data_IF_153518636800
#
_entry.id   IF_153518636800
#
_cell.length_a   1.000
_cell.length_b   1.000
_cell.length_c   1.000
_cell.angle_alpha   90.00
_cell.angle_beta   90.00
_cell.angle_gamma   90.00
#
_symmetry.space_group_name_H-M   'P 1'
#
loop_
_entity.id
_entity.type
_entity.pdbx_description
1 polymer ?
#
# COMPACT_ATOMS: atom_id res chain seq x y z
N UNK A 1 -27.68 4.24 11.57
CA UNK A 1 -26.34 3.07 11.56
C UNK A 1 -25.38 3.67 10.09
N UNK A 2 -23.74 3.82 10.90
CA UNK A 2 -23.22 3.94 9.64
C UNK A 2 -22.79 2.88 8.80
N UNK A 3 -22.61 2.87 7.45
CA UNK A 3 -23.04 1.96 7.13
C UNK A 3 -21.42 1.36 6.97
N UNK A 4 -21.21 0.05 6.68
CA UNK A 4 -20.21 -0.98 6.78
C UNK A 4 -19.00 -0.23 5.96
N UNK A 5 -19.51 -0.16 4.55
CA UNK A 5 -18.57 0.56 3.71
C UNK A 5 -17.68 1.55 4.17
N UNK A 6 -18.54 2.20 4.81
CA UNK A 6 -17.68 3.77 5.74
C UNK A 6 -16.50 3.45 6.39
N UNK A 7 -17.11 2.69 7.33
CA UNK A 7 -16.25 1.95 9.19
C UNK A 7 -15.11 1.42 8.30
N UNK A 8 -15.31 0.61 7.52
CA UNK A 8 -13.94 -0.44 6.58
C UNK A 8 -13.17 0.97 6.39
N UNK A 9 -13.14 1.40 5.10
CA UNK A 9 -12.53 2.34 4.33
C UNK A 9 -11.97 3.53 5.34
N UNK A 10 -12.39 4.05 6.23
CA UNK A 10 -12.20 5.18 6.92
C UNK A 10 -11.31 4.61 7.92
N UNK A 11 -11.51 2.97 8.58
CA UNK A 11 -10.32 2.72 9.28
C UNK A 11 -8.74 2.44 8.48
N UNK A 12 -9.15 2.11 7.22
CA UNK A 12 -8.05 2.09 6.35
C UNK A 12 -7.17 3.29 6.18
N UNK A 13 -7.86 4.11 5.59
CA UNK A 13 -7.56 6.07 5.76
C UNK A 13 -6.84 5.99 6.78
N UNK A 14 -7.15 5.80 7.77
CA UNK A 14 -5.99 6.46 9.42
C UNK A 14 -5.40 5.45 9.53
N UNK A 15 -5.49 3.89 9.48
CA UNK A 15 -4.67 3.48 9.78
C UNK A 15 -3.32 3.62 8.66
N UNK A 16 -3.38 3.98 7.60
CA UNK A 16 -2.14 3.63 6.58
C UNK A 16 -1.08 4.54 6.84
N UNK A 17 -1.84 6.12 7.03
CA UNK A 17 -0.43 7.33 7.39
C UNK A 17 0.26 6.33 9.17
N UNK A 18 -0.12 6.23 10.00
CA UNK A 18 0.41 5.51 11.28
C UNK A 18 0.97 4.41 10.81
N UNK A 19 0.73 3.54 9.65
CA UNK A 19 1.64 2.57 9.41
C UNK A 19 2.91 2.89 8.86
N UNK A 20 2.85 4.00 7.76
CA UNK A 20 4.11 4.56 7.12
C UNK A 20 4.48 5.60 8.30
N UNK A 21 4.37 5.87 9.23
CA UNK A 21 5.24 6.59 10.66
C UNK A 21 5.93 6.13 11.08
N UNK A 22 5.31 4.93 11.52
CA UNK A 22 6.31 4.14 12.10
C UNK A 22 7.29 3.08 11.73
N UNK A 23 7.27 2.66 10.30
CA UNK A 23 7.92 2.70 9.36
C UNK A 23 9.31 3.57 9.41
N UNK A 24 8.82 5.11 9.33
CA UNK A 24 9.75 5.59 8.86
C UNK A 24 10.62 5.82 10.43
N UNK A 25 9.95 5.75 11.40
CA UNK A 25 10.53 6.17 12.44
C UNK A 25 11.41 4.59 13.02
N UNK A 26 11.62 3.03 12.51
CA UNK A 26 12.16 2.54 12.60
C UNK A 26 13.47 2.21 11.18
N UNK A 27 13.54 2.82 10.63
CA UNK A 27 14.33 3.40 9.69
C UNK A 27 15.12 4.61 9.90
N UNK A 28 14.47 5.12 10.86
CA UNK A 28 15.35 6.76 11.66
C UNK A 28 16.54 6.30 12.68
N UNK A 29 15.83 4.77 13.28
CA UNK A 29 16.34 4.31 14.57
C UNK A 29 17.40 3.15 13.67
N UNK A 30 17.79 3.62 12.46
CA UNK A 30 18.86 2.17 11.92
C UNK A 30 18.51 0.73 12.15
N UNK A 31 17.32 0.73 11.44
CA UNK A 31 16.49 -0.73 11.31
C UNK A 31 16.76 -0.80 9.76
N UNK A 32 17.61 -1.82 9.46
CA UNK A 32 17.19 -2.04 7.92
C UNK A 32 16.40 -2.15 7.39
N UNK A 33 16.38 -1.80 5.94
CA UNK A 33 14.89 -1.63 5.35
C UNK A 33 14.99 -2.86 5.10
N UNK A 34 15.70 -4.23 4.85
CA UNK A 34 15.13 -5.41 4.50
C UNK A 34 15.03 -6.24 5.78
N UNK A 35 15.63 -5.97 6.90
CA UNK A 35 14.87 -6.71 8.28
C UNK A 35 13.69 -5.85 8.52
N UNK A 36 13.38 -4.91 8.62
CA UNK A 36 12.26 -4.32 8.47
C UNK A 36 11.02 -4.66 7.49
N UNK A 37 11.46 -5.04 6.11
CA UNK A 37 10.64 -6.03 5.48
C UNK A 37 10.02 -7.51 6.40
N UNK A 38 11.24 -7.82 6.51
CA UNK A 38 10.76 -9.50 6.97
C UNK A 38 9.97 -9.28 8.45
N UNK A 39 10.28 -8.41 9.39
CA UNK A 39 10.00 -8.66 10.51
C UNK A 39 8.36 -7.98 10.33
N UNK A 40 7.91 -6.65 9.92
CA UNK A 40 6.84 -6.07 9.19
C UNK A 40 6.03 -7.32 8.97
N UNK A 41 6.28 -7.99 7.63
CA UNK A 41 5.17 -8.99 6.78
C UNK A 41 5.20 -10.12 7.73
N UNK A 42 5.99 -10.72 8.66
CA UNK A 42 5.89 -11.96 9.88
C UNK A 42 4.81 -10.82 10.86
N UNK A 43 4.81 -10.39 11.38
CA UNK A 43 3.94 -9.78 11.79
C UNK A 43 2.61 -9.26 11.82
N UNK A 44 2.84 -9.05 10.72
CA UNK A 44 1.44 -8.63 9.74
C UNK A 44 0.85 -10.04 9.53
N UNK A 45 1.30 -11.14 8.95
CA UNK A 45 0.73 -12.27 9.23
C UNK A 45 0.59 -13.30 10.32
N UNK A 46 1.29 -12.94 11.25
CA UNK A 46 0.89 -13.88 12.21
C UNK A 46 -0.66 -13.14 13.01
N UNK A 47 -0.52 -11.47 12.90
CA UNK A 47 -1.85 -10.60 13.28
C UNK A 47 -2.56 -11.35 12.44
N UNK A 48 -2.97 -11.54 11.42
CA UNK A 48 -4.32 -11.79 10.35
C UNK A 48 -4.58 -13.75 10.46
N UNK A 49 -3.38 -14.34 10.71
CA UNK A 49 -3.71 -15.62 11.07
C UNK A 49 -3.97 -16.04 12.21
N UNK A 50 -3.94 -15.42 13.47
CA UNK A 50 -4.30 -15.20 14.94
C UNK A 50 -5.92 -14.30 15.46
N UNK A 51 -5.90 -13.65 14.21
CA UNK A 51 -7.24 -13.13 14.23
C UNK A 51 -8.56 -14.31 13.45
N UNK A 52 -8.23 -14.96 12.20
CA UNK A 52 -8.33 -15.90 11.49
C UNK A 52 -9.17 -17.01 12.39
N UNK A 53 -7.74 -17.81 13.36
CA UNK A 53 -7.86 -18.79 14.43
C UNK A 53 -8.47 -18.87 16.04
N UNK A 54 -8.94 -17.06 16.53
CA UNK A 54 -9.57 -16.93 17.45
C UNK A 54 -11.20 -16.56 17.11
N UNK A 55 -10.81 -15.69 16.08
CA UNK A 55 -12.52 -14.66 15.89
C UNK A 55 -13.56 -15.19 14.64
N UNK A 56 -12.59 -15.83 13.76
CA UNK A 56 -12.96 -16.28 12.54
C UNK A 56 -13.10 -17.61 12.21
N UNK A 57 -13.24 -18.78 12.67
CA UNK A 57 -12.82 -20.26 13.01
C UNK A 57 -13.69 -20.84 11.86
N UNK A 58 -15.13 -20.01 12.12
CA UNK A 58 -15.97 -20.92 10.82
C UNK A 58 -15.28 -20.81 9.17
N UNK A 59 -14.43 -19.74 9.20
CA UNK A 59 -13.65 -19.77 7.50
C UNK A 59 -13.16 -20.58 7.62
N UNK A 60 -12.23 -21.46 8.56
CA UNK A 60 -11.17 -22.65 8.51
C UNK A 60 -11.45 -23.35 7.76
N UNK A 61 -13.23 -24.19 8.13
CA UNK A 61 -13.74 -25.12 6.81
C UNK A 61 -13.19 -25.08 5.40
N UNK A 62 -13.35 -23.38 5.05
CA UNK A 62 -13.56 -23.48 3.70
C UNK A 62 -12.48 -22.80 3.14
N UNK A 63 -11.48 -23.17 4.07
CA UNK A 63 -9.87 -23.45 3.16
C UNK A 63 -10.09 -24.64 2.74
N UNK A 64 -10.37 -25.99 3.17
CA UNK A 64 -10.14 -26.78 2.52
C UNK A 64 -10.89 -27.34 1.30
N UNK A 65 -11.80 -25.79 0.51
CA UNK A 65 -12.52 -26.50 -0.54
C UNK A 65 -11.63 -25.07 -1.46
N UNK A 66 -10.56 -24.50 -1.34
CA UNK A 66 -9.97 -23.75 -2.37
C UNK A 66 -9.00 -24.59 -3.69
N UNK A 67 -9.77 -24.01 -4.52
CA UNK A 67 -8.90 -24.27 -5.92
C UNK A 67 -7.69 -24.09 -6.05
N UNK A 68 -6.93 -25.00 -7.23
CA UNK A 68 -5.62 -24.65 -7.28
C UNK A 68 -5.50 -23.38 -8.07
N UNK A 69 -6.31 -23.19 -8.83
CA UNK A 69 -6.25 -21.74 -9.66
C UNK A 69 -6.14 -20.37 -8.35
N UNK A 70 -7.42 -20.62 -7.21
CA UNK A 70 -6.95 -19.93 -6.01
C UNK A 70 -6.14 -19.62 -5.61
N UNK A 71 -5.30 -20.70 -5.00
CA UNK A 71 -3.73 -20.55 -4.39
C UNK A 71 -2.97 -19.93 -5.53
N UNK A 72 -2.72 -20.24 -6.42
CA UNK A 72 -2.06 -19.84 -7.40
C UNK A 72 -2.06 -18.36 -7.45
N UNK A 73 -3.73 -17.61 -7.89
CA UNK A 73 -3.42 -16.30 -7.76
C UNK A 73 -3.30 -15.50 -6.45
N UNK A 74 -2.97 -16.41 -5.04
CA UNK A 74 -2.70 -16.29 -3.66
C UNK A 74 -1.57 -15.74 -3.86
N UNK A 75 -0.99 -16.76 -4.47
CA UNK A 75 0.58 -17.08 -4.23
C UNK A 75 1.24 -15.62 -5.36
N UNK A 76 0.85 -15.27 -6.50
CA UNK A 76 1.32 -14.16 -7.20
C UNK A 76 0.98 -12.90 -6.80
N UNK A 77 -0.18 -12.62 -6.01
CA UNK A 77 -0.79 -11.59 -5.02
C UNK A 77 0.30 -11.53 -3.86
N UNK A 78 0.29 -12.57 -3.07
CA UNK A 78 1.85 -12.59 -2.09
C UNK A 78 2.46 -12.17 -2.51
N UNK A 79 3.53 -12.83 -3.89
CA UNK A 79 5.01 -12.13 -4.68
C UNK A 79 4.73 -10.69 -5.11
N UNK A 80 3.76 -10.21 -5.41
CA UNK A 80 3.51 -8.91 -6.02
C UNK A 80 3.63 -7.63 -4.26
N UNK A 81 2.74 -8.44 -3.24
CA UNK A 81 2.75 -7.59 -2.18
C UNK A 81 4.09 -7.34 -2.02
N UNK A 82 4.89 -8.50 -1.29
CA UNK A 82 6.63 -8.57 -0.85
C UNK A 82 7.11 -7.39 -1.58
N UNK A 83 7.03 -7.50 -3.20
CA UNK A 83 8.09 -6.82 -3.79
C UNK A 83 7.79 -5.55 -3.67
N UNK A 84 6.60 -5.43 -3.51
CA UNK A 84 6.27 -3.96 -2.95
C UNK A 84 6.18 -3.54 -2.27
N UNK A 85 6.12 -4.02 -0.95
CA UNK A 85 7.28 -3.50 0.58
C UNK A 85 8.69 -4.23 0.32
N UNK A 86 9.63 -4.71 -0.33
CA UNK A 86 10.43 -4.59 -0.57
C UNK A 86 11.14 -2.96 -0.76
N UNK A 87 10.96 -2.51 -2.09
CA UNK A 87 10.78 -1.45 -2.92
C UNK A 87 9.95 -0.25 -1.96
N UNK A 88 9.28 -0.12 -1.51
CA UNK A 88 8.57 0.59 -0.30
C UNK A 88 9.75 0.74 1.01
N UNK A 89 10.11 -0.18 1.37
CA UNK A 89 10.51 0.38 2.69
C UNK A 89 12.23 0.70 2.45
N UNK A 90 12.63 0.12 1.28
CA UNK A 90 13.59 0.58 0.56
C UNK A 90 13.52 2.21 0.24
N UNK A 91 12.58 2.60 -0.41
CA UNK A 91 12.18 4.15 -0.87
C UNK A 91 12.49 5.22 0.42
N UNK A 92 11.50 4.33 1.43
CA UNK A 92 11.01 5.77 2.42
C UNK A 92 12.40 6.00 3.06
N UNK A 93 13.67 4.91 3.22
CA UNK A 93 14.98 5.54 3.48
C UNK A 93 15.77 6.65 2.83
N UNK A 94 15.36 6.82 1.56
CA UNK A 94 15.46 7.87 0.35
C UNK A 94 14.74 9.13 0.42
N UNK A 95 13.50 8.74 0.72
CA UNK A 95 12.50 9.72 0.94
C UNK A 95 12.22 10.10 2.10
N UNK A 96 10.80 11.39 2.18
CA UNK A 96 10.30 12.14 3.40
C UNK A 96 9.10 10.54 3.47
N UNK A 97 8.91 10.60 4.70
CA UNK A 97 7.03 10.32 4.61
C UNK A 97 6.26 11.29 4.14
N UNK A 98 6.27 12.40 4.02
CA UNK A 98 5.31 12.97 3.37
C UNK A 98 5.06 12.63 1.64
N UNK A 99 6.26 12.99 1.05
CA UNK A 99 6.59 12.76 -0.50
C UNK A 99 5.83 11.34 -0.97
N UNK A 100 6.84 10.43 0.21
CA UNK A 100 5.96 8.65 0.05
C UNK A 100 4.53 8.77 0.33
N UNK A 101 3.52 9.62 0.56
CA UNK A 101 2.47 9.51 0.79
C UNK A 101 1.36 10.15 -0.23
N UNK A 102 2.42 11.21 -0.29
CA UNK A 102 1.40 11.87 -2.16
C UNK A 102 1.93 11.03 -3.33
N UNK A 103 2.76 10.90 -3.61
CA UNK A 103 3.74 9.90 -4.78
C UNK A 103 2.85 8.57 -4.44
N UNK A 104 2.92 7.65 -3.55
CA UNK A 104 1.81 6.26 -3.44
C UNK A 104 0.63 6.57 -3.80
N UNK A 105 -0.15 8.30 -3.75
CA UNK A 105 -1.43 8.30 -4.75
C UNK A 105 -1.58 8.02 -6.14
N UNK A 106 -0.10 7.62 -7.19
CA UNK A 106 -0.18 6.74 -8.07
C UNK A 106 -0.81 5.88 -8.75
N UNK A 107 -1.10 5.22 -7.69
CA UNK A 107 -2.19 4.51 -7.61
C UNK A 107 -3.16 4.15 -8.35
N UNK A 108 -4.22 5.49 -8.46
CA UNK A 108 -4.90 6.36 -8.91
C UNK A 108 -5.21 5.84 -10.51
N UNK A 109 -3.63 6.48 -11.01
CA UNK A 109 -3.20 6.14 -12.55
C UNK A 109 -3.19 5.02 -12.86
N UNK A 110 -2.63 4.23 -11.90
CA UNK A 110 -2.04 2.64 -12.27
C UNK A 110 -2.53 1.61 -12.56
N UNK A 111 -3.80 1.66 -11.60
CA UNK A 111 -5.14 1.15 -11.42
C UNK A 111 -5.98 1.28 -12.59
N UNK A 112 -6.48 2.08 -13.13
CA UNK A 112 -7.22 2.59 -14.48
C UNK A 112 -6.02 1.98 -15.76
N UNK A 113 -5.29 2.07 -15.64
CA UNK A 113 -4.01 1.52 -16.96
C UNK A 113 -3.96 0.19 -16.81
N UNK A 114 -3.49 -0.43 -15.79
CA UNK A 114 -3.81 -1.96 -15.41
C UNK A 114 -4.98 -2.40 -15.41
N UNK A 115 -6.03 -1.38 -15.57
CA UNK A 115 -7.71 -2.18 -15.76
C UNK A 115 -7.77 -1.92 -17.46
N UNK A 116 -6.84 -1.05 -17.90
CA UNK A 116 -6.90 -0.70 -19.54
C UNK A 116 -6.49 -2.16 -20.39
N UNK A 117 -5.29 -2.74 -19.59
CA UNK A 117 -4.25 -3.18 -20.50
C UNK A 117 -4.33 -4.79 -20.38
N UNK A 118 -5.46 -5.12 -18.95
CA UNK A 118 -5.64 -6.35 -18.50
C UNK A 118 -7.25 -6.65 -18.86
N UNK A 119 -8.07 -5.95 -18.55
CA UNK A 119 -9.98 -6.48 -18.50
C UNK A 119 -9.98 -5.42 -19.76
N UNK A 120 -9.10 -5.35 -20.67
CA UNK A 120 -9.49 -4.35 -22.01
C UNK A 120 -10.83 -3.37 -21.92
N UNK A 121 -10.42 -2.43 -20.94
CA UNK A 121 -11.54 -1.16 -20.15
C UNK A 121 -11.02 -0.26 -21.12
N UNK A 122 -11.86 0.88 -21.64
CA UNK A 122 -11.63 2.22 -22.54
C UNK A 122 -10.77 2.67 -21.66
N UNK A 123 -9.63 4.11 -22.32
CA UNK A 123 -9.38 5.16 -21.85
C UNK A 123 -9.86 6.12 -22.94
N UNK A 124 -10.21 7.12 -22.12
CA UNK A 124 -10.83 8.15 -22.69
C UNK A 124 -9.79 9.38 -22.61
N UNK A 125 -9.84 10.43 -24.01
CA UNK A 125 -9.13 11.20 -23.74
C UNK A 125 -9.01 12.21 -22.63
N UNK A 126 -9.76 12.73 -21.78
CA UNK A 126 -10.17 12.67 -20.45
C UNK A 126 -9.47 12.33 -19.40
N UNK A 127 -9.28 11.15 -19.33
CA UNK A 127 -8.71 10.12 -19.12
C UNK A 127 -6.99 10.24 -18.92
N UNK A 128 -6.60 10.79 -20.49
CA UNK A 128 -5.04 11.03 -20.57
C UNK A 128 -4.43 12.00 -20.04
N UNK A 129 -5.36 13.32 -20.35
CA UNK A 129 -5.06 14.59 -19.61
C UNK A 129 -4.85 14.94 -18.68
N UNK A 130 -6.08 14.46 -18.23
CA UNK A 130 -5.72 14.14 -16.10
C UNK A 130 -4.52 13.23 -16.25
N UNK A 131 -3.66 12.59 -16.65
CA UNK A 131 -2.84 11.76 -16.17
C UNK A 131 -1.44 12.52 -16.42
N UNK A 132 -1.78 13.18 -17.48
CA UNK A 132 -0.51 14.44 -17.86
C UNK A 132 -0.28 15.15 -16.61
N UNK A 133 -1.46 15.93 -16.16
CA UNK A 133 -1.72 16.92 -15.11
C UNK A 133 -0.85 16.45 -13.91
N UNK A 134 -1.31 14.89 -13.57
CA UNK A 134 -1.01 14.25 -12.25
C UNK A 134 0.38 14.14 -12.73
N UNK A 135 1.03 13.96 -13.49
CA UNK A 135 2.86 14.06 -13.64
C UNK A 135 3.47 15.02 -13.62
N UNK A 136 2.41 16.32 -13.74
CA UNK A 136 3.30 17.59 -13.62
C UNK A 136 2.92 17.74 -12.02
N UNK A 137 2.05 17.10 -11.50
CA UNK A 137 1.86 17.13 -9.54
C UNK A 137 3.18 16.39 -9.42
N UNK A 138 3.40 15.12 -9.91
CA UNK A 138 4.69 14.25 -8.95
C UNK A 138 5.91 14.49 -9.38
N UNK A 139 5.79 15.59 -10.43
CA UNK A 139 7.38 16.36 -10.84
C UNK A 139 7.41 17.63 -9.56
N UNK A 140 6.48 18.35 -9.27
CA UNK A 140 6.97 19.13 -8.59
C UNK A 140 7.20 18.80 -7.17
N UNK A 141 5.96 17.78 -6.74
CA UNK A 141 6.99 16.92 -5.51
C UNK A 141 8.24 16.22 -5.37
N UNK A 142 8.42 15.53 -6.49
CA UNK A 142 10.22 15.03 -6.43
C UNK A 142 11.26 16.39 -6.66
N UNK A 143 11.19 17.26 -7.21
CA UNK A 143 12.18 18.53 -8.07
C UNK A 143 11.97 19.38 -7.13
N UNK A 144 10.74 19.77 -5.69
CA UNK A 144 10.48 20.75 -5.65
C UNK A 144 10.36 22.13 -6.42
N UNK A 145 10.24 21.62 -7.62
CA UNK A 145 9.98 22.67 -8.94
C UNK A 145 11.38 23.26 -9.55
N UNK A 146 12.76 22.74 -9.06
CA UNK A 146 13.14 22.46 -9.98
C UNK A 146 13.73 22.03 -10.94
N UNK A 147 14.62 22.35 -11.89
CA UNK A 147 15.13 21.34 -12.90
C UNK A 147 16.06 20.71 -12.67
N UNK A 148 15.48 19.78 -11.86
CA UNK A 148 16.54 18.49 -11.24
C UNK A 148 16.22 16.87 -11.93
N UNK A 149 16.93 16.20 -12.06
CA UNK A 149 16.86 14.84 -11.83
C UNK A 149 15.84 14.30 -10.43
N UNK A 150 14.38 13.66 -10.38
CA UNK A 150 13.64 13.58 -9.38
C UNK A 150 14.89 12.41 -8.60
N UNK A 151 14.30 12.53 -7.21
CA UNK A 151 15.55 12.18 -6.23
C UNK A 151 14.93 10.50 -6.65
N UNK A 152 15.99 9.78 -6.00
CA UNK A 152 16.17 8.21 -6.26
C UNK A 152 15.10 7.68 -5.47
N UNK A 153 14.80 8.12 -4.36
CA UNK A 153 14.03 7.30 -3.50
C UNK A 153 12.40 7.86 -3.84
N UNK A 154 12.23 8.92 -4.54
CA UNK A 154 10.89 8.83 -5.03
C UNK A 154 10.49 8.25 -6.25
N UNK A 155 11.66 8.36 -6.83
CA UNK A 155 11.45 6.98 -8.00
C UNK A 155 11.16 5.84 -7.89
N UNK A 156 11.87 5.29 -7.15
CA UNK A 156 11.05 3.59 -5.95
C UNK A 156 10.07 4.07 -5.44
N UNK A 157 9.61 4.90 -5.12
CA UNK A 157 8.15 5.39 -4.33
C UNK A 157 7.16 4.78 -5.71
N UNK A 158 7.48 5.25 -6.97
CA UNK A 158 6.53 5.14 -8.01
C UNK A 158 6.18 3.53 -8.37
N UNK A 159 7.44 3.08 -8.50
CA UNK A 159 8.07 1.65 -8.91
C UNK A 159 6.95 0.97 -8.33
N UNK A 160 7.18 1.11 -6.35
CA UNK A 160 6.83 0.10 -5.63
C UNK A 160 4.88 0.32 -5.61
N UNK A 161 4.24 1.80 -6.13
CA UNK A 161 2.76 2.09 -5.78
C UNK A 161 2.36 1.20 -7.14
N UNK A 162 3.37 0.82 -8.77
CA UNK A 162 3.34 0.68 -9.62
C UNK A 162 2.71 -0.78 -9.63
N UNK A 163 3.59 -1.68 -8.59
CA UNK A 163 3.80 -3.13 -8.35
C UNK A 163 2.59 -3.25 -7.12
N UNK A 164 2.18 -2.59 -6.18
CA UNK A 164 1.06 -2.61 -5.32
C UNK A 164 -0.26 -2.53 -6.35
N UNK A 165 -0.16 -1.62 -7.48
CA UNK A 165 -1.21 -1.65 -8.16
C UNK A 165 -1.78 -2.45 -9.01
N UNK A 166 -0.75 -3.59 -8.88
CA UNK A 166 -0.84 -4.86 -9.75
C UNK A 166 -1.13 -6.04 -9.30
N UNK A 167 -0.81 -5.96 -7.77
CA UNK A 167 -1.20 -7.16 -6.35
C UNK A 167 -2.59 -6.41 -6.02
N UNK A 168 -2.96 -5.17 -6.26
CA UNK A 168 -4.75 -4.94 -5.66
C UNK A 168 -5.59 -5.52 -6.80
N UNK A 169 -4.88 -5.32 -8.35
CA UNK A 169 -5.85 -6.15 -9.63
C UNK A 169 -6.06 -7.11 -8.99
N UNK A 170 -5.28 -7.99 -8.72
CA UNK A 170 -5.03 -9.62 -8.65
C UNK A 170 -6.23 -9.39 -7.56
N UNK A 171 -6.17 -9.38 -6.18
CA UNK A 171 -6.42 -9.39 -5.06
C UNK A 171 -7.64 -8.69 -4.81
N UNK A 172 -8.37 -7.85 -5.95
CA UNK A 172 -9.69 -7.49 -6.46
C UNK A 172 -11.10 -8.79 -6.82
N UNK A 173 -10.20 -9.71 -7.36
CA UNK A 173 -10.97 -11.14 -8.14
C UNK A 173 -10.27 -11.83 -6.78
N UNK A 174 -9.28 -12.01 -6.22
CA UNK A 174 -9.43 -13.10 -5.09
C UNK A 174 -10.47 -12.59 -3.64
N UNK A 175 -10.83 -11.42 -3.37
CA UNK A 175 -11.68 -11.70 -2.51
C UNK A 175 -12.90 -11.15 -2.75
N UNK A 176 -13.40 -11.93 -4.24
CA UNK A 176 -14.82 -11.86 -4.78
C UNK A 176 -14.94 -13.46 -4.54
N UNK A 177 -14.06 -14.31 -4.67
CA UNK A 177 -13.93 -15.80 -4.09
C UNK A 177 -14.18 -16.19 -3.01
N UNK A 178 -12.84 -15.73 -2.52
CA UNK A 178 -12.42 -16.06 -1.22
C UNK A 178 -13.08 -15.40 -0.20
N UNK A 179 -13.42 -15.58 1.05
CA UNK A 179 -13.62 -14.54 2.19
C UNK A 179 -12.11 -13.39 2.41
N UNK A 180 -12.19 -12.33 2.96
CA UNK A 180 -11.37 -10.99 3.06
C UNK A 180 -10.36 -11.84 4.04
N UNK A 181 -10.96 -12.22 4.81
CA UNK A 181 -10.03 -12.93 5.94
C UNK A 181 -9.08 -13.65 5.47
N UNK A 182 -9.30 -15.03 4.66
CA UNK A 182 -8.66 -16.44 4.31
C UNK A 182 -7.67 -15.52 3.03
N UNK A 183 -8.08 -14.84 2.09
CA UNK A 183 -7.52 -13.93 1.00
C UNK A 183 -5.94 -13.08 1.99
N UNK A 184 -6.63 -12.31 2.72
CA UNK A 184 -5.33 -11.66 3.52
C UNK A 184 -4.25 -12.55 4.75
N UNK A 185 -4.88 -13.81 4.94
CA UNK A 185 -4.18 -14.86 5.93
C UNK A 185 -3.12 -15.28 4.39
N UNK A 186 -3.76 -15.85 3.68
CA UNK A 186 -3.21 -16.58 2.19
C UNK A 186 -1.60 -15.48 1.97
N UNK A 187 -2.39 -14.24 1.36
CA UNK A 187 -1.92 -13.51 0.88
C UNK A 187 -0.32 -12.83 1.47
N UNK A 188 -0.36 -12.25 3.02
CA UNK A 188 0.30 -12.28 3.92
C UNK A 188 1.57 -12.97 4.27
N UNK A 189 1.18 -14.39 4.56
CA UNK A 189 1.57 -15.76 4.68
C UNK A 189 2.54 -16.19 3.45
N UNK A 190 2.11 -15.88 2.53
CA UNK A 190 2.76 -16.04 1.27
C UNK A 190 4.09 -15.14 0.99
N UNK A 191 4.03 -13.60 1.09
CA UNK A 191 4.86 -12.85 1.54
C UNK A 191 5.76 -12.66 2.65
N UNK A 192 5.22 -13.74 3.70
CA UNK A 192 5.91 -13.60 4.78
C UNK A 192 7.29 -14.97 4.53
N UNK A 193 6.57 -16.12 3.51
CA UNK A 193 7.73 -17.06 3.58
C UNK A 193 8.38 -16.43 2.38
N UNK A 194 8.08 -15.75 1.36
CA UNK A 194 8.91 -15.43 0.13
C UNK A 194 10.25 -14.36 1.11
N UNK A 195 9.59 -13.34 1.90
CA UNK A 195 10.33 -12.93 2.90
C UNK A 195 11.32 -13.35 3.66
N UNK A 196 11.07 -14.25 4.59
CA UNK A 196 12.29 -15.33 5.09
C UNK A 196 13.39 -16.33 3.98
N UNK A 197 12.55 -16.42 3.23
CA UNK A 197 13.96 -17.14 1.88
C UNK A 197 14.33 -16.01 1.70
N UNK A 198 13.88 -15.15 1.11
CA UNK A 198 15.27 -14.14 0.68
C UNK A 198 15.66 -13.49 1.88
N UNK A 199 15.68 -13.49 2.99
CA UNK A 199 16.64 -13.11 4.19
C UNK A 199 17.36 -13.83 4.23
N UNK A 200 17.20 -15.00 4.43
CA UNK A 200 18.55 -16.63 4.15
C UNK A 200 18.94 -16.86 3.49
N UNK A 201 19.18 -16.80 2.24
CA UNK A 201 19.49 -16.33 1.05
C UNK A 201 20.72 -15.39 0.96
N UNK A 202 20.22 -13.93 1.33
CA UNK A 202 21.58 -12.92 1.81
C UNK A 202 22.07 -13.05 3.31
N UNK A 203 21.81 -13.93 3.75
CA UNK A 203 22.37 -14.20 5.16
C UNK A 203 22.15 -12.86 5.96
N UNK A 204 20.88 -12.31 6.23
CA UNK A 204 20.48 -11.16 7.09
C UNK A 204 20.24 -11.24 7.90
N UNK A 205 20.28 -10.58 9.15
CA UNK A 205 20.02 -10.79 10.67
C UNK A 205 18.46 -10.30 10.86
N UNK A 206 17.76 -10.77 10.85
CA UNK A 206 16.16 -10.12 11.33
C UNK A 206 15.97 -10.09 12.30
N UNK A 207 16.81 -10.29 13.33
CA UNK A 207 16.53 -9.55 14.64
C UNK A 207 17.58 -8.21 15.12
N UNK A 208 16.81 -7.67 14.71
CA UNK A 208 17.27 -6.12 15.52
C UNK A 208 16.49 -5.80 16.48
N UNK A 209 17.47 -4.94 17.47
CA UNK A 209 16.67 -4.95 18.82
C UNK A 209 16.35 -3.16 18.69
N UNK A 210 17.47 -2.38 17.92
CA UNK A 210 16.72 -1.23 17.87
C UNK A 210 15.23 -0.87 16.97
N UNK A 211 14.53 -0.19 17.34
CA UNK A 211 13.34 0.19 17.02
C UNK A 211 11.97 -0.87 16.54
N UNK A 212 11.96 -2.17 17.04
CA UNK A 212 11.14 -2.95 17.43
C UNK A 212 10.08 -2.89 17.67
N UNK A 213 9.64 -2.06 18.43
CA UNK A 213 8.27 -1.49 19.00
C UNK A 213 7.70 -0.79 17.71
N UNK A 214 9.04 -0.13 16.86
CA UNK A 214 7.74 0.70 16.21
C UNK A 214 7.55 -0.27 14.34
N UNK A 215 8.64 -1.53 14.35
CA UNK A 215 8.08 -2.63 13.78
C UNK A 215 7.23 -3.53 13.89
N UNK A 216 7.09 -3.26 15.61
CA UNK A 216 5.60 -4.30 15.39
C UNK A 216 4.53 -3.37 15.55
N UNK A 217 4.64 -2.39 16.02
CA UNK A 217 3.19 -1.29 15.43
C UNK A 217 3.26 -1.02 13.87
N UNK A 218 3.95 -0.95 13.40
CA UNK A 218 3.46 -0.89 11.89
C UNK A 218 3.50 -2.50 11.06
N UNK A 219 3.58 -3.42 11.66
CA UNK A 219 3.31 -4.85 10.90
C UNK A 219 2.43 -5.13 11.60
N UNK A 220 1.76 -5.33 12.94
CA UNK A 220 0.08 -4.90 13.48
C UNK A 220 -0.71 -4.24 12.63
N UNK A 221 -0.08 -3.47 12.14
CA UNK A 221 -1.40 -1.95 11.48
C UNK A 221 -1.29 -2.69 9.92
N UNK A 222 -0.20 -2.94 9.18
CA UNK A 222 -0.39 -3.62 8.24
C UNK A 222 -1.44 -4.90 8.08
N UNK A 223 -1.28 -5.61 8.99
CA UNK A 223 -1.90 -6.61 8.77
C UNK A 223 -3.44 -6.64 8.80
N UNK A 224 -3.70 -5.40 9.98
CA UNK A 224 -5.00 -4.98 9.41
C UNK A 224 -5.29 -4.32 8.17
N UNK A 225 -4.62 -3.31 7.87
CA UNK A 225 -4.95 -2.34 6.64
C UNK A 225 -5.11 -3.43 5.83
N UNK A 226 -4.15 -4.58 5.61
CA UNK A 226 -4.63 -5.55 4.32
C UNK A 226 -6.03 -6.20 4.83
N UNK A 227 -6.84 -6.88 6.03
CA UNK A 227 -8.20 -7.29 5.94
C UNK A 227 -9.21 -6.21 5.82
N UNK A 228 -9.14 -4.80 5.95
CA UNK A 228 -9.77 -3.85 5.97
C UNK A 228 -9.87 -3.64 4.47
N UNK A 229 -8.91 -3.15 3.59
CA UNK A 229 -8.66 -3.33 2.45
C UNK A 229 -9.79 -4.46 1.68
N UNK A 230 -9.43 -5.84 2.13
CA UNK A 230 -10.43 -6.72 1.44
C UNK A 230 -11.63 -6.57 2.20
N UNK A 231 -11.52 -6.35 3.43
CA UNK A 231 -13.33 -6.35 3.40
C UNK A 231 -13.83 -5.10 2.81
N UNK A 232 -13.61 -4.19 2.37
CA UNK A 232 -14.14 -2.82 1.89
C UNK A 232 -14.17 -3.00 0.31
N UNK A 233 -12.85 -3.38 -0.23
CA UNK A 233 -13.15 -4.32 -1.85
C UNK A 233 -14.59 -4.84 -1.82
N UNK A 234 -14.35 -6.65 -0.98
CA UNK A 234 -15.54 -7.01 -1.32
C UNK A 234 -17.29 -6.54 -1.49
N UNK A 235 -17.48 -5.70 -0.46
CA UNK A 235 -18.78 -4.64 -0.45
C UNK A 235 -18.65 -4.00 -1.18
N UNK A 236 -17.41 -2.75 -2.11
CA UNK A 236 -17.50 -1.83 -2.55
C UNK A 236 -16.57 -2.24 -3.48
N UNK A 237 -16.37 -1.58 -5.08
CA UNK A 237 -15.86 -1.57 -5.95
C UNK A 237 -14.33 -0.69 -5.41
N UNK A 238 -13.65 -0.84 -6.60
CA UNK A 238 -12.04 -0.09 -5.99
C UNK A 238 -11.78 1.09 -5.81
N UNK A 239 -12.84 1.78 -7.47
CA UNK A 239 -12.77 3.37 -7.07
C UNK A 239 -12.98 3.24 -6.27
N UNK A 240 -14.44 3.50 -5.05
CA UNK A 240 -14.99 3.73 -3.96
C UNK A 240 -13.48 3.45 -2.58
N UNK A 241 -12.70 2.59 -2.64
CA UNK A 241 -11.66 2.46 -1.68
C UNK A 241 -10.66 3.53 -2.14
N UNK A 242 -9.95 3.76 -3.24
CA UNK A 242 -8.90 4.34 -3.31
C UNK A 242 -9.69 5.76 -3.03
N UNK A 243 -10.73 6.38 -3.37
CA UNK A 243 -11.35 7.49 -2.93
C UNK A 243 -11.15 7.50 -1.23
N UNK A 244 -11.06 7.25 -1.06
CA UNK A 244 -11.12 7.31 0.77
C UNK A 244 -10.42 7.47 1.15
N UNK A 245 -9.17 6.79 0.60
CA UNK A 245 -7.33 6.69 0.92
C UNK A 245 -6.70 7.74 0.41
N UNK A 246 -7.43 8.40 -0.47
CA UNK A 246 -6.97 9.81 -0.79
C UNK A 246 -7.23 10.95 0.48
N UNK A 247 -7.50 10.55 1.68
CA UNK A 247 -6.73 11.65 2.82
C UNK A 247 -5.76 11.15 3.48
N UNK A 248 -5.17 9.90 3.12
CA UNK A 248 -3.78 9.55 3.94
C UNK A 248 -2.69 10.62 3.62
N UNK A 249 -2.27 10.59 2.55
CA UNK A 249 -1.39 12.09 2.68
C UNK A 249 -1.54 13.25 3.74
N UNK A 250 -2.76 13.86 3.88
CA UNK A 250 -3.04 14.60 4.68
C UNK A 250 -2.74 14.48 6.12
N UNK A 251 -3.24 13.34 6.71
CA UNK A 251 -2.54 12.47 8.09
C UNK A 251 -1.39 12.66 8.05
N UNK A 252 -0.42 11.73 6.85
CA UNK A 252 0.95 12.12 6.87
C UNK A 252 1.64 13.38 7.20
N UNK A 253 1.38 14.52 6.24
CA UNK A 253 1.90 15.72 6.61
C UNK A 253 1.58 16.19 7.89
N UNK A 254 0.55 15.86 8.48
CA UNK A 254 0.38 16.19 10.03
C UNK A 254 1.67 15.50 10.97
N UNK A 255 1.44 14.10 10.43
CA UNK A 255 2.45 13.15 11.51
C UNK A 255 4.33 13.86 10.82
N UNK A 256 4.22 14.12 10.01
CA UNK A 256 5.52 14.55 8.81
C UNK A 256 6.13 15.57 10.00
N UNK A 257 5.56 15.85 9.75
CA UNK A 257 5.68 18.16 10.75
C UNK A 257 5.70 17.74 11.88
N UNK A 258 4.81 17.49 12.32
CA UNK A 258 4.93 17.80 14.00
C UNK A 258 5.93 16.40 14.59
N UNK A 259 6.15 15.51 14.09
CA UNK A 259 6.92 14.35 14.93
C UNK A 259 8.15 13.90 14.15
N UNK A 260 8.42 14.11 13.07
CA UNK A 260 9.56 13.60 12.05
C UNK A 260 10.54 14.63 11.59
N UNK A 261 10.01 15.93 11.87
CA UNK A 261 10.58 17.13 11.56
C UNK A 261 11.05 17.42 9.92
N UNK A 262 9.83 17.04 9.35
CA UNK A 262 10.01 16.85 7.57
C UNK A 262 9.77 18.51 7.60
N UNK A 263 10.11 18.71 6.65
CA UNK A 263 9.87 19.94 5.80
C UNK A 263 9.35 19.63 4.47
N UNK A 264 8.19 20.73 4.14
CA UNK A 264 7.56 20.95 3.09
C UNK A 264 7.62 22.37 2.13
N UNK A 265 8.28 22.22 1.46
CA UNK A 265 7.92 23.77 0.52
C UNK A 265 6.21 23.63 0.00
N UNK A 266 6.09 25.12 -0.52
CA UNK A 266 4.95 25.67 -0.78
C UNK A 266 4.70 24.85 -2.47
N UNK A 267 5.69 24.37 -3.23
CA UNK A 267 5.77 24.31 -4.52
C UNK A 267 5.52 22.73 -4.42
N UNK A 268 5.38 22.10 -3.48
CA UNK A 268 5.49 20.74 -3.12
C UNK A 268 4.39 20.26 -2.67
N UNK A 269 3.73 21.03 -1.67
CA UNK A 269 2.09 21.36 -1.45
C UNK A 269 1.21 21.93 -2.80
N UNK A 270 1.77 22.65 -3.24
CA UNK A 270 0.50 22.54 -4.91
C UNK A 270 0.46 20.71 -5.44
N UNK A 271 1.81 20.45 -5.88
CA UNK A 271 2.34 19.42 -6.02
C UNK A 271 1.13 18.11 -5.78
N UNK A 272 1.40 18.10 -4.37
CA UNK A 272 0.67 17.43 -4.17
C UNK A 272 -1.31 17.41 -4.15
N UNK A 273 -1.53 18.55 -4.05
CA UNK A 273 -2.87 19.24 -4.86
C UNK A 273 -3.43 18.59 -5.53
N UNK A 274 -2.55 19.02 -6.57
CA UNK A 274 -2.37 18.78 -7.67
C UNK A 274 -3.14 17.12 -8.38
N UNK A 275 -1.70 16.23 -7.58
CA UNK A 275 -2.18 14.77 -7.58
C UNK A 275 -3.52 14.32 -7.00
N UNK A 276 -3.45 14.82 -5.84
CA UNK A 276 -5.43 14.64 -5.32
C UNK A 276 -6.16 15.38 -6.51
N UNK A 277 -6.40 16.04 -6.61
CA UNK A 277 -7.24 17.07 -7.98
C UNK A 277 -7.23 15.88 -9.05
N UNK A 278 -6.42 16.05 -9.27
CA UNK A 278 -6.40 15.25 -11.00
C UNK A 278 -6.83 13.72 -10.76
N UNK A 279 -6.28 13.02 -9.35
CA UNK A 279 -6.81 11.39 -9.55
C UNK A 279 -8.15 11.37 -9.09
N UNK A 280 -8.88 12.12 -7.89
CA UNK A 280 -10.08 12.34 -8.11
C UNK A 280 -11.18 12.47 -9.10
N UNK A 281 -10.39 13.01 -10.01
CA UNK A 281 -11.37 13.51 -11.78
C UNK A 281 -11.14 12.00 -12.28
N UNK A 282 -9.85 11.67 -12.47
CA UNK A 282 -9.79 10.45 -13.32
C UNK A 282 -10.68 9.45 -12.84
N UNK A 283 -11.23 8.78 -11.52
CA UNK A 283 -12.01 8.12 -10.90
C UNK A 283 -13.51 8.44 -10.67
N UNK A 284 -13.65 9.76 -11.12
CA UNK A 284 -15.57 10.38 -11.28
C UNK A 284 -15.62 9.47 -12.96
N UNK A 285 -14.49 10.01 -14.21
CA UNK A 285 -14.56 9.99 -15.18
C UNK A 285 -15.56 8.25 -15.23
N UNK A 286 -16.47 8.65 -15.84
CA UNK A 286 -17.14 6.93 -16.47
C UNK A 286 -16.79 6.67 -17.52
N UNK A 287 -16.56 4.93 -17.53
CA UNK A 287 -16.44 4.78 -18.94
C UNK A 287 -17.40 4.45 -20.10
#
# INVERSE_FOLDING_TARGET
>A
MIPKRLIYSSTVAILIPFAIFFKKIALIKDVPPITLLVQLVLIASITLNINLLLFQRKYIKKIRNIKYREWKNTFFAGTFLFLAYFISNYSLRFTTSINYSFLNKSNLIFIPLLAFLFLQEKITREKIFLGLIFFIGVYLITTSGQFIIPRFGDLLVIAATFIFSCFNVINKNLVKILEPEIAGCGILSCAAILALIFSFILKINIFSSTGILFVFLSGLLEGLIILFINKTIRITNMTYYVMMIMFTPLINLVLGILFLNEMINFIQLIGGIIIIISGIMVQRLRD
#
